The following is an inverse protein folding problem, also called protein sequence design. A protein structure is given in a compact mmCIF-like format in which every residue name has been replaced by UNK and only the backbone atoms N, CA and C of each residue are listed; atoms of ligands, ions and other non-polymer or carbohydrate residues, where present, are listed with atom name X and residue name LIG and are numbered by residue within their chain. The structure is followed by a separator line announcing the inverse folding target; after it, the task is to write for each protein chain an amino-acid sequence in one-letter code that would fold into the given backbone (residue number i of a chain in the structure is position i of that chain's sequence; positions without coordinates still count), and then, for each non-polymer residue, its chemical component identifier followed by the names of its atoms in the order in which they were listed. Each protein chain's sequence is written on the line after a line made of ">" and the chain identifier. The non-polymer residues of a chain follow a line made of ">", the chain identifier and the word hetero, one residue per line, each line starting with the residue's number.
data_IF_877274193309
#
_entry.id   IF_877274193309
#
_cell.length_a   1.000
_cell.length_b   1.000
_cell.length_c   1.000
_cell.angle_alpha   90.00
_cell.angle_beta   90.00
_cell.angle_gamma   90.00
#
_symmetry.space_group_name_H-M   'P 1'
#
loop_
_entity.id
_entity.type
_entity.pdbx_description
1 polymer ?
#
# COMPACT_ATOMS: atom_id res chain seq x y z
N UNK A 1 -36.26 -17.27 29.44
CA UNK A 1 -36.50 -17.78 28.01
C UNK A 1 -35.21 -16.68 27.23
N UNK A 2 -36.03 -15.41 26.99
CA UNK A 2 -35.63 -14.68 26.31
C UNK A 2 -34.25 -13.88 26.68
N UNK A 3 -33.81 -13.70 27.65
CA UNK A 3 -31.95 -13.58 28.25
C UNK A 3 -30.90 -14.29 27.55
N UNK A 4 -31.38 -15.51 27.43
CA UNK A 4 -30.40 -16.61 27.36
C UNK A 4 -30.16 -16.83 25.54
N UNK A 5 -31.77 -16.18 24.94
CA UNK A 5 -31.43 -16.15 23.81
C UNK A 5 -31.07 -15.42 23.25
N UNK A 6 -31.02 -14.29 23.80
CA UNK A 6 -30.18 -13.17 23.37
C UNK A 6 -28.76 -13.21 23.75
N UNK A 7 -28.20 -13.98 24.98
CA UNK A 7 -26.74 -14.07 24.63
C UNK A 7 -26.47 -15.09 24.03
N UNK A 8 -27.19 -16.45 23.39
CA UNK A 8 -26.99 -17.20 22.17
C UNK A 8 -26.47 -16.29 21.45
N UNK A 9 -27.98 -15.51 20.90
CA UNK A 9 -27.39 -14.72 19.81
C UNK A 9 -26.35 -14.09 19.25
N UNK A 10 -26.00 -13.11 20.42
CA UNK A 10 -24.89 -12.29 20.76
C UNK A 10 -23.36 -13.14 20.53
N UNK A 11 -23.47 -14.63 21.39
CA UNK A 11 -22.22 -15.43 20.88
C UNK A 11 -21.61 -15.75 19.93
N UNK A 12 -23.11 -16.32 20.01
CA UNK A 12 -23.61 -16.44 17.97
C UNK A 12 -22.84 -15.36 16.75
N UNK A 13 -22.88 -14.54 17.00
CA UNK A 13 -22.57 -13.35 15.90
C UNK A 13 -21.09 -13.15 16.52
N UNK A 14 -20.85 -12.76 17.80
CA UNK A 14 -19.19 -12.70 18.23
C UNK A 14 -18.49 -14.10 17.46
N UNK A 15 -18.76 -14.90 17.49
CA UNK A 15 -17.83 -16.31 17.43
C UNK A 15 -17.80 -16.22 15.37
N UNK A 16 -18.51 -16.13 14.69
CA UNK A 16 -18.90 -15.62 13.21
C UNK A 16 -17.92 -14.61 13.08
N UNK A 17 -18.04 -13.24 13.70
CA UNK A 17 -17.25 -12.05 13.51
C UNK A 17 -15.62 -12.74 13.84
N UNK A 18 -15.23 -13.54 14.59
CA UNK A 18 -14.34 -13.58 15.14
C UNK A 18 -13.40 -14.73 13.97
N UNK A 19 -14.00 -15.34 13.11
CA UNK A 19 -13.99 -16.36 12.32
C UNK A 19 -13.88 -15.96 10.74
N UNK A 20 -14.68 -15.03 10.55
CA UNK A 20 -14.65 -14.66 9.19
C UNK A 20 -13.93 -14.11 8.51
N UNK A 21 -12.46 -13.53 9.17
CA UNK A 21 -11.72 -13.06 8.56
C UNK A 21 -10.65 -14.30 8.01
N UNK A 22 -10.75 -15.30 8.48
CA UNK A 22 -10.15 -16.43 8.10
C UNK A 22 -10.51 -17.39 6.42
N UNK A 23 -12.32 -16.81 6.38
CA UNK A 23 -12.46 -17.31 5.21
C UNK A 23 -11.97 -15.94 3.78
N UNK A 24 -11.53 -15.17 4.24
CA UNK A 24 -11.03 -13.69 3.09
C UNK A 24 -10.11 -14.71 1.94
N UNK A 25 -10.47 -14.66 0.88
CA UNK A 25 -10.07 -14.99 -0.12
C UNK A 25 -9.87 -13.62 -1.00
N UNK A 26 -9.15 -13.09 -0.85
CA UNK A 26 -8.59 -11.66 -1.99
C UNK A 26 -7.18 -11.90 -2.63
N UNK A 27 -6.35 -10.99 -2.90
CA UNK A 27 -5.18 -11.04 -3.45
C UNK A 27 -4.16 -11.19 -2.10
N UNK A 28 -3.71 -12.08 -2.38
CA UNK A 28 -2.59 -12.06 -1.65
C UNK A 28 -1.55 -11.13 -1.31
N UNK A 29 -1.11 -10.53 -1.87
CA UNK A 29 -0.11 -9.33 -1.96
C UNK A 29 -0.59 -8.25 -1.25
N UNK A 30 -1.88 -7.42 -1.54
CA UNK A 30 -2.56 -6.48 -0.57
C UNK A 30 -2.75 -6.84 0.89
N UNK A 31 -2.91 -7.85 1.32
CA UNK A 31 -3.25 -8.90 2.04
C UNK A 31 -2.10 -8.70 3.06
N UNK A 32 -1.16 -9.26 2.36
CA UNK A 32 0.59 -9.16 2.83
C UNK A 32 0.64 -7.67 3.36
N UNK A 33 0.65 -6.51 2.34
CA UNK A 33 1.16 -5.15 2.38
C UNK A 33 0.25 -4.53 3.32
N UNK A 34 -0.83 -4.83 3.91
CA UNK A 34 -1.68 -4.51 4.55
C UNK A 34 -1.57 -5.24 6.25
N UNK A 35 -1.44 -6.49 6.23
CA UNK A 35 -0.83 -6.97 7.20
C UNK A 35 0.46 -6.75 8.06
N UNK A 36 1.44 -7.03 6.89
CA UNK A 36 2.46 -6.45 7.39
C UNK A 36 2.50 -4.72 7.97
N UNK A 37 2.09 -4.00 7.57
CA UNK A 37 1.85 -2.95 8.44
C UNK A 37 1.64 -3.20 9.77
N UNK A 38 -0.10 -4.11 9.92
CA UNK A 38 -0.40 -4.10 11.71
C UNK A 38 1.17 -4.90 12.63
N UNK A 39 1.43 -5.62 11.72
CA UNK A 39 2.94 -6.46 12.57
C UNK A 39 3.84 -5.54 12.97
N UNK A 40 4.36 -3.77 12.20
CA UNK A 40 5.33 -3.45 12.58
C UNK A 40 4.89 -2.83 14.28
N UNK A 41 5.84 -2.67 15.14
CA UNK A 41 5.97 -1.61 16.60
C UNK A 41 5.06 -0.78 16.13
N UNK A 42 4.31 -0.38 17.12
CA UNK A 42 3.91 0.85 17.13
C UNK A 42 5.44 1.94 17.49
N UNK A 43 4.62 3.15 16.81
CA UNK A 43 5.92 4.25 17.04
C UNK A 43 7.02 3.91 16.71
N UNK A 44 7.04 2.89 15.54
CA UNK A 44 8.63 2.22 15.11
C UNK A 44 8.52 2.99 13.46
N UNK A 45 7.83 3.69 12.79
CA UNK A 45 7.81 4.04 11.24
C UNK A 45 7.91 6.03 11.48
N UNK A 46 9.25 6.35 11.27
CA UNK A 46 9.17 7.66 10.58
C UNK A 46 8.40 8.41 9.50
N UNK A 47 7.94 7.74 8.58
CA UNK A 47 7.65 7.89 7.33
C UNK A 47 6.43 6.76 6.96
N UNK A 48 5.40 7.03 6.61
CA UNK A 48 4.51 6.49 6.00
C UNK A 48 3.92 6.41 4.38
N UNK A 49 4.44 5.38 3.33
CA UNK A 49 3.73 6.05 2.16
C UNK A 49 2.44 5.76 2.26
N UNK A 50 1.67 6.13 1.48
CA UNK A 50 -0.03 5.82 1.52
C UNK A 50 -0.01 5.96 -0.35
N UNK A 51 -0.69 4.71 -1.20
CA UNK A 51 -1.05 4.61 -1.84
C UNK A 51 -0.99 3.76 -2.64
N UNK A 52 -0.78 3.88 -4.19
CA UNK A 52 -0.90 2.54 -4.98
C UNK A 52 0.05 1.32 -5.38
N UNK A 53 -0.03 0.80 -6.48
CA UNK A 53 1.13 -0.23 -6.51
C UNK A 53 2.73 0.49 -7.21
N UNK A 54 2.41 1.42 -7.69
CA UNK A 54 3.35 2.20 -7.37
C UNK A 54 4.74 2.02 -6.96
N UNK A 55 3.92 2.71 -5.26
CA UNK A 55 5.03 2.40 -3.92
C UNK A 55 5.40 1.43 -3.80
N UNK A 56 4.59 0.23 -3.66
CA UNK A 56 5.35 -1.10 -3.06
C UNK A 56 6.24 -1.84 -4.00
N UNK A 57 6.27 -1.16 -5.59
CA UNK A 57 7.21 -1.76 -6.65
C UNK A 57 7.85 -0.71 -6.68
N UNK A 58 7.91 0.77 -6.95
CA UNK A 58 9.09 1.55 -6.81
C UNK A 58 10.08 2.21 -5.73
N UNK A 59 9.53 1.47 -4.35
CA UNK A 59 10.15 1.69 -3.18
C UNK A 59 10.16 0.64 -2.33
N UNK A 60 11.96 0.69 -1.53
CA UNK A 60 11.94 -0.57 -0.76
C UNK A 60 12.21 0.42 1.03
N UNK A 61 11.94 0.36 1.77
CA UNK A 61 12.17 0.78 2.32
C UNK A 61 13.31 0.54 3.40
N UNK A 62 13.87 -1.01 3.02
CA UNK A 62 14.88 -1.50 3.95
C UNK A 62 15.89 -0.73 2.90
N UNK A 63 15.93 -0.35 1.88
CA UNK A 63 17.23 0.49 0.95
C UNK A 63 17.61 1.73 1.40
N UNK A 64 16.10 2.33 1.87
CA UNK A 64 16.11 3.78 2.48
C UNK A 64 16.97 4.16 3.80
N UNK A 65 16.47 2.90 4.77
CA UNK A 65 16.64 2.81 6.24
C UNK A 65 18.29 2.90 5.54
N UNK A 66 18.99 1.66 5.25
CA UNK A 66 20.50 1.04 5.08
C UNK A 66 21.19 2.59 4.98
N UNK A 67 20.62 3.04 3.84
CA UNK A 67 21.40 4.33 3.15
C UNK A 67 21.22 5.88 3.73
N UNK A 68 20.06 6.16 4.24
CA UNK A 68 19.81 7.20 4.82
C UNK A 68 19.02 6.86 6.79
N UNK A 69 18.94 5.73 7.44
CA UNK A 69 18.89 6.06 8.63
C UNK A 69 17.36 6.21 9.02
N UNK A 70 16.22 6.37 8.36
CA UNK A 70 15.31 6.72 8.76
C UNK A 70 13.83 5.35 8.59
N UNK A 71 13.07 4.71 9.28
CA UNK A 71 12.09 3.86 8.92
C UNK A 71 10.93 4.05 8.08
N UNK A 72 10.83 3.58 7.16
CA UNK A 72 9.42 4.10 6.36
C UNK A 72 8.64 2.46 6.07
N UNK A 73 7.77 3.22 5.85
CA UNK A 73 6.65 1.61 4.97
C UNK A 73 5.46 2.26 3.93
N UNK A 74 5.92 1.37 2.70
CA UNK A 74 4.65 1.82 1.94
C UNK A 74 3.45 0.82 2.35
N UNK A 75 2.30 1.46 2.98
CA UNK A 75 1.02 1.42 3.06
C UNK A 75 0.16 1.31 1.77
N UNK A 76 0.11 0.50 0.93
CA UNK A 76 0.32 1.00 -0.45
C UNK A 76 -1.26 -0.42 -0.56
N UNK A 77 -2.04 -0.27 -1.83
CA UNK A 77 -2.77 -1.15 -1.99
C UNK A 77 -3.19 -0.64 -3.59
N UNK A 78 -3.23 -1.91 -4.49
CA UNK A 78 -3.28 -2.60 -5.68
C UNK A 78 -4.29 -1.69 -6.29
N UNK A 79 -4.55 0.08 -6.86
CA UNK A 79 -5.86 0.08 -7.45
C UNK A 79 -6.57 0.77 -6.51
N UNK A 80 -6.21 1.61 -5.16
CA UNK A 80 -6.89 1.84 -4.64
C UNK A 80 -8.01 2.83 -4.22
N UNK A 81 -8.96 2.73 -4.33
CA UNK A 81 -10.22 4.00 -4.42
C UNK A 81 -9.75 5.25 -3.65
N UNK A 82 -9.71 6.43 -4.27
CA UNK A 82 -9.82 7.62 -3.51
C UNK A 82 -10.40 8.00 -1.81
N UNK A 83 -11.35 7.04 -2.08
CA UNK A 83 -12.49 7.47 -0.64
C UNK A 83 -11.66 6.72 0.37
N UNK A 84 -10.74 5.87 0.15
CA UNK A 84 -10.03 5.14 1.17
C UNK A 84 -8.96 5.97 1.99
N UNK A 85 -8.12 6.68 1.18
CA UNK A 85 -6.85 7.34 1.32
C UNK A 85 -6.93 7.58 2.92
N UNK A 86 -8.27 8.31 3.17
CA UNK A 86 -8.70 9.00 4.53
C UNK A 86 -8.35 7.77 5.81
N UNK A 87 -9.00 6.65 5.35
CA UNK A 87 -9.02 5.21 6.49
C UNK A 87 -7.69 5.08 6.59
N UNK A 88 -6.54 4.93 5.54
CA UNK A 88 -5.40 4.64 5.51
C UNK A 88 -4.52 5.62 6.56
N UNK A 89 -4.56 6.73 5.81
CA UNK A 89 -4.08 8.03 7.19
C UNK A 89 -4.65 7.52 8.76
N UNK A 90 -6.00 7.58 8.69
CA UNK A 90 -6.34 7.13 9.95
C UNK A 90 -5.23 6.20 11.22
N UNK A 91 -5.42 4.96 10.46
CA UNK A 91 -4.32 4.05 10.54
C UNK A 91 -2.92 4.53 10.90
N UNK A 92 -2.50 5.09 9.87
CA UNK A 92 -0.99 5.29 9.76
C UNK A 92 -0.52 6.31 11.18
N UNK A 93 -1.38 7.11 11.37
CA UNK A 93 -1.06 8.64 12.36
C UNK A 93 -1.14 7.66 13.56
N UNK A 94 -2.91 6.94 13.74
CA UNK A 94 -3.27 6.36 15.33
C UNK A 94 -2.28 5.40 15.62
N UNK A 95 -1.27 4.42 14.68
CA UNK A 95 -0.74 3.61 15.07
C UNK A 95 1.01 4.07 15.05
N UNK A 96 1.43 4.96 14.04
CA UNK A 96 3.19 5.29 14.18
C UNK A 96 3.29 6.73 14.51
N UNK A 97 2.40 7.59 14.63
CA UNK A 97 2.71 8.99 14.41
C UNK A 97 3.84 9.49 13.96
N UNK A 98 3.87 9.03 12.88
CA UNK A 98 5.00 9.19 11.71
C UNK A 98 5.43 10.83 11.47
N UNK A 99 6.61 11.06 11.31
CA UNK A 99 7.30 12.28 11.15
C UNK A 99 6.62 12.74 9.43
N UNK A 100 6.53 12.13 8.86
CA UNK A 100 6.59 12.48 7.49
C UNK A 100 5.42 11.21 6.77
N UNK A 101 4.21 11.79 6.73
CA UNK A 101 3.39 10.62 5.27
C UNK A 101 3.66 11.31 4.13
N UNK A 102 3.66 10.54 3.14
CA UNK A 102 3.80 10.56 1.70
C UNK A 102 2.49 10.00 0.86
N UNK A 103 2.21 10.66 0.57
CA UNK A 103 0.95 10.39 -0.34
C UNK A 103 0.41 10.63 -2.13
N UNK A 104 1.00 9.36 -2.15
CA UNK A 104 0.96 9.13 -4.37
C UNK A 104 -0.25 9.72 -4.33
N UNK A 105 -0.40 10.35 -5.33
CA UNK A 105 -1.63 10.95 -6.20
C UNK A 105 -2.49 10.40 -6.91
N UNK A 106 -1.74 9.16 -7.23
CA UNK A 106 -2.41 8.66 -9.09
C UNK A 106 -4.09 8.05 -8.34
N UNK A 107 -4.44 8.22 -7.26
CA UNK A 107 -5.23 7.05 -6.71
C UNK A 107 -6.44 8.34 -7.01
N UNK A 108 -6.36 9.33 -6.66
CA UNK A 108 -7.23 10.50 -7.01
C UNK A 108 -7.35 11.26 -8.24
N UNK A 109 -6.83 10.75 -9.26
CA UNK A 109 -6.91 10.87 -10.78
C UNK A 109 -7.42 10.04 -11.45
N UNK A 110 -7.81 8.76 -11.01
CA UNK A 110 -8.49 7.68 -11.60
C UNK A 110 -9.73 7.72 -11.13
N UNK A 111 -11.21 7.84 -12.06
CA UNK A 111 -12.49 7.91 -11.93
C UNK A 111 -12.73 6.11 -11.36
N UNK A 112 -13.60 6.22 -10.09
CA UNK A 112 -13.66 4.71 -9.90
C UNK A 112 -14.68 3.41 -10.54
N UNK A 113 -14.24 2.27 -11.04
CA UNK A 113 -15.11 2.02 -11.83
C UNK A 113 -16.26 0.56 -11.52
N UNK A 114 -17.10 1.18 -10.97
CA UNK A 114 -18.40 0.25 -10.11
C UNK A 114 -18.47 -1.05 -10.32
N UNK A 115 -17.71 -1.87 -11.17
CA UNK A 115 -17.85 -3.23 -11.80
C UNK A 115 -16.79 -3.72 -10.83
N UNK A 116 -15.75 -2.79 -10.26
CA UNK A 116 -14.19 -3.37 -9.91
C UNK A 116 -14.69 -2.77 -8.25
N UNK A 117 -15.38 -1.73 -7.67
CA UNK A 117 -15.33 -1.14 -6.55
C UNK A 117 -15.10 -1.64 -5.54
N UNK A 118 -16.27 -3.00 -5.37
CA UNK A 118 -16.72 -3.69 -3.96
C UNK A 118 -15.15 -4.49 -4.14
N UNK A 119 -14.20 -5.20 -5.05
CA UNK A 119 -13.20 -6.20 -4.79
C UNK A 119 -12.14 -4.88 -4.75
N UNK A 120 -11.86 -3.61 -4.72
CA UNK A 120 -10.76 -2.73 -4.54
C UNK A 120 -11.18 -2.20 -3.39
N UNK A 121 -12.22 -2.10 -2.63
CA UNK A 121 -12.52 -1.66 -1.29
C UNK A 121 -12.08 -2.75 -0.44
N UNK A 122 -12.08 -3.50 -0.64
CA UNK A 122 -12.02 -5.38 0.27
C UNK A 122 -10.62 -5.63 0.29
N UNK A 123 -9.91 -4.99 -0.81
CA UNK A 123 -8.09 -4.96 -0.59
C UNK A 123 -7.43 -4.47 0.47
N UNK A 124 -8.23 -3.34 1.11
CA UNK A 124 -8.25 -2.61 2.17
C UNK A 124 -8.79 -3.05 3.52
N UNK A 125 -10.18 -2.66 3.23
CA UNK A 125 -11.21 -3.63 4.24
C UNK A 125 -11.26 -4.95 4.47
N UNK A 126 -10.79 -5.65 4.14
CA UNK A 126 -10.96 -7.36 4.74
C UNK A 126 -9.61 -7.27 5.28
N UNK A 127 -8.16 -6.89 5.10
CA UNK A 127 -7.32 -7.35 5.65
C UNK A 127 -7.04 -5.81 6.66
N UNK A 128 -7.81 -4.94 7.07
CA UNK A 128 -7.28 -4.35 7.95
C UNK A 128 -7.94 -4.81 9.66
N UNK A 129 -7.53 -4.96 10.49
CA UNK A 129 -7.76 -5.28 12.11
C UNK A 129 -9.19 -4.44 12.13
N UNK A 130 -10.12 -5.42 12.86
CA UNK A 130 -11.05 -4.39 13.52
C UNK A 130 -10.91 -3.26 14.48
N UNK A 131 -11.43 -2.09 14.01
CA UNK A 131 -10.89 -0.28 14.45
C UNK A 131 -12.62 -0.35 14.51
N UNK A 132 -12.10 1.15 15.03
CA UNK A 132 -13.61 2.54 14.84
C UNK A 132 -13.14 2.81 13.61
N UNK A 133 -12.05 3.14 13.13
CA UNK A 133 -12.14 3.58 11.89
C UNK A 133 -12.45 2.59 10.60
N UNK A 134 -12.59 0.88 10.99
CA UNK A 134 -12.96 0.07 9.77
C UNK A 134 -14.74 0.54 9.88
N UNK A 135 -15.26 0.49 11.48
CA UNK A 135 -16.16 0.53 11.21
C UNK A 135 -16.51 1.65 10.26
N UNK A 136 -16.19 2.90 10.76
CA UNK A 136 -16.59 4.37 10.14
C UNK A 136 -16.17 4.14 9.09
N UNK A 137 -15.23 3.81 8.03
CA UNK A 137 -14.88 3.33 6.76
C UNK A 137 -15.95 2.48 6.16
N UNK A 138 -16.42 1.45 6.26
CA UNK A 138 -17.48 0.50 6.04
C UNK A 138 -19.03 1.68 6.08
N UNK A 139 -19.13 1.92 6.71
CA UNK A 139 -20.47 2.82 7.00
C UNK A 139 -20.92 4.31 5.51
N UNK A 140 -19.14 4.58 5.49
CA UNK A 140 -18.94 5.94 4.69
C UNK A 140 -18.38 6.05 3.82
N UNK A 141 -17.45 4.45 3.48
CA UNK A 141 -17.08 4.35 1.96
C UNK A 141 -17.78 3.31 1.17
N UNK A 142 -18.52 2.45 1.64
CA UNK A 142 -18.91 1.09 1.43
C UNK A 142 -20.44 1.29 1.16
N UNK A 143 -21.22 1.24 -0.13
CA UNK A 143 -22.60 0.90 -0.83
C UNK A 143 -22.78 0.38 0.35
N UNK A 144 -24.28 1.17 0.54
CA UNK A 144 -25.12 0.63 1.93
C UNK A 144 -25.69 -0.88 1.50
N UNK A 145 -26.05 -1.29 -0.14
CA UNK A 145 -26.12 -2.55 -0.17
C UNK A 145 -25.36 -3.64 0.36
N UNK A 146 -24.19 -3.30 -0.08
CA UNK A 146 -22.55 -4.17 0.61
C UNK A 146 -22.26 -4.07 1.41
N UNK A 147 -22.78 -3.17 2.24
CA UNK A 147 -22.21 -2.87 3.83
C UNK A 147 -22.28 -4.69 4.94
N UNK A 148 -23.22 -4.89 5.05
CA UNK A 148 -23.52 -6.16 5.73
C UNK A 148 -22.68 -7.36 5.37
N UNK A 149 -22.11 -7.02 4.23
CA UNK A 149 -20.93 -8.39 3.19
C UNK A 149 -19.57 -7.88 3.93
N UNK A 150 -19.19 -6.65 4.45
CA UNK A 150 -17.82 -6.14 5.05
C UNK A 150 -17.60 -6.56 6.22
N UNK A 151 -19.16 -6.31 7.23
CA UNK A 151 -19.13 -6.40 8.16
C UNK A 151 -19.19 -8.25 8.68
N UNK A 152 -19.75 -8.84 8.04
CA UNK A 152 -19.48 -10.19 7.85
C UNK A 152 -18.85 -10.66 6.89
N UNK A 153 -17.77 -10.85 6.85
CA UNK A 153 -16.80 -11.43 5.61
C UNK A 153 -17.45 -12.49 4.95
N UNK A 154 -18.16 -13.62 5.91
CA UNK A 154 -18.70 -14.70 5.89
C UNK A 154 -19.75 -14.56 4.84
N UNK A 155 -20.49 -13.78 4.71
CA UNK A 155 -21.74 -13.85 3.54
C UNK A 155 -21.53 -13.71 2.00
N UNK A 156 -19.95 -13.06 2.11
CA UNK A 156 -19.21 -12.96 0.75
C UNK A 156 -18.59 -13.95 0.80
N UNK A 157 -18.13 -14.71 1.22
CA UNK A 157 -17.07 -16.00 0.99
C UNK A 157 -17.80 -17.30 1.32
N UNK A 158 -18.80 -17.53 1.78
CA UNK A 158 -19.46 -18.52 2.27
C UNK A 158 -19.38 -19.56 1.01
N UNK A 159 -19.56 -19.31 -0.42
CA UNK A 159 -19.71 -20.26 -1.44
C UNK A 159 -18.00 -21.12 -1.29
N UNK A 160 -16.86 -20.47 -0.46
CA UNK A 160 -15.80 -20.67 -0.52
C UNK A 160 -15.66 -22.24 0.45
N UNK A 161 -16.78 -22.38 1.32
CA UNK A 161 -16.62 -23.46 2.00
C UNK A 161 -17.09 -25.05 1.55
N UNK A 162 -17.29 -24.66 0.29
CA UNK A 162 -18.06 -26.08 -0.48
C UNK A 162 -16.66 -26.71 -1.21
N UNK A 163 -15.62 -26.08 -1.48
CA UNK A 163 -14.50 -26.52 -1.82
C UNK A 163 -13.47 -26.79 -1.49
N UNK A 164 -13.00 -28.13 -1.78
CA UNK A 164 -11.97 -28.71 -0.59
C UNK A 164 -10.80 -28.28 -0.39
N UNK A 165 -10.19 -27.68 -1.42
CA UNK A 165 -8.67 -26.51 -1.87
C UNK A 165 -9.12 -25.34 -0.87
N UNK A 166 -9.86 -24.79 -0.87
CA UNK A 166 -10.50 -23.63 0.32
C UNK A 166 -10.33 -24.06 1.35
N UNK A 167 -10.41 -25.28 2.46
CA UNK A 167 -10.09 -25.54 3.77
C UNK A 167 -8.48 -25.28 4.01
N UNK A 168 -7.64 -25.79 3.56
CA UNK A 168 -6.44 -25.89 3.40
C UNK A 168 -5.82 -24.33 3.55
N UNK A 169 -5.95 -23.41 2.75
CA UNK A 169 -5.46 -21.99 2.86
C UNK A 169 -6.33 -21.42 4.26
N UNK A 170 -7.99 -22.22 4.54
CA UNK A 170 -8.23 -21.27 5.83
C UNK A 170 -7.68 -21.77 6.83
N UNK A 171 -7.11 -23.00 7.09
CA UNK A 171 -6.01 -23.99 8.15
C UNK A 171 -5.01 -23.32 8.47
N UNK A 172 -4.21 -23.06 7.01
CA UNK A 172 -2.80 -22.31 7.37
C UNK A 172 -3.07 -20.73 7.68
N UNK A 173 -4.11 -20.32 7.44
CA UNK A 173 -4.61 -18.70 8.06
C UNK A 173 -4.56 -18.51 9.04
N UNK A 174 -5.75 -19.64 10.02
CA UNK A 174 -5.65 -19.62 11.51
C UNK A 174 -4.75 -20.04 12.33
N UNK A 175 -3.63 -21.01 11.24
CA UNK A 175 -2.47 -21.00 12.18
C UNK A 175 -1.01 -20.24 12.28
N UNK A 176 -1.18 -19.16 11.11
CA UNK A 176 -0.17 -18.53 10.67
C UNK A 176 -0.75 -17.03 11.10
N UNK A 177 -2.30 -16.65 11.44
CA UNK A 177 -2.61 -15.34 12.12
C UNK A 177 -2.01 -14.51 12.31
N UNK A 178 -0.76 -14.70 13.16
CA UNK A 178 0.22 -13.78 13.85
C UNK A 178 1.38 -13.83 12.60
N UNK A 179 1.67 -14.04 11.97
CA UNK A 179 2.68 -14.17 11.02
C UNK A 179 2.58 -13.84 9.51
N UNK A 180 1.60 -14.03 9.23
CA UNK A 180 0.86 -12.97 8.29
C UNK A 180 1.15 -12.15 7.57
N UNK A 181 1.95 -11.45 6.53
CA UNK A 181 2.22 -10.25 5.92
C UNK A 181 3.44 -10.37 6.44
N UNK A 182 4.13 -10.47 7.63
CA UNK A 182 5.66 -10.64 8.05
C UNK A 182 6.45 -10.04 6.92
N UNK A 183 7.02 -9.54 6.70
CA UNK A 183 8.31 -9.49 5.25
C UNK A 183 9.33 -8.93 5.62
N UNK A 184 10.46 -9.32 5.02
CA UNK A 184 11.88 -8.49 5.12
C UNK A 184 11.73 -7.70 4.19
N UNK A 185 11.11 -7.20 3.33
CA UNK A 185 11.24 -6.47 2.16
C UNK A 185 10.29 -5.39 2.24
N UNK A 186 9.16 -5.50 3.91
CA UNK A 186 9.10 -4.11 4.03
C UNK A 186 7.69 -3.87 2.98
N UNK A 187 6.82 -4.45 2.96
CA UNK A 187 6.05 -4.48 1.21
C UNK A 187 6.60 -4.19 -0.23
N UNK A 188 7.87 -3.58 -0.22
CA UNK A 188 8.52 -3.99 -1.53
C UNK A 188 7.97 -5.60 -2.22
N UNK A 189 7.68 -5.45 -3.51
CA UNK A 189 7.35 -6.37 -4.17
C UNK A 189 8.38 -6.36 -5.48
N UNK A 190 9.60 -6.92 -5.53
CA UNK A 190 10.34 -7.03 -7.00
C UNK A 190 9.51 -7.21 -8.77
N UNK A 191 9.95 -6.96 -8.77
CA UNK A 191 9.49 -6.67 -10.87
C UNK A 191 10.47 -6.94 -11.49
N UNK A 192 10.40 -8.72 -12.33
CA UNK A 192 11.70 -9.11 -12.82
C UNK A 192 11.32 -8.35 -14.58
N UNK A 193 10.39 -7.36 -14.43
CA UNK A 193 10.41 -7.40 -16.02
C UNK A 193 11.36 -5.99 -17.20
N UNK A 194 11.04 -6.23 -18.18
CA UNK A 194 11.71 -4.39 -18.62
C UNK A 194 11.29 -4.36 -19.79
N UNK A 195 10.99 -3.09 -19.99
CA UNK A 195 10.12 -2.77 -21.40
C UNK A 195 11.11 -2.34 -22.36
N UNK A 196 10.83 -2.27 -23.47
CA UNK A 196 11.80 -2.21 -24.54
C UNK A 196 11.53 -0.75 -25.24
N UNK A 197 12.25 -0.19 -26.31
CA UNK A 197 12.40 1.31 -26.82
C UNK A 197 11.23 1.03 -28.03
N UNK A 198 10.95 -0.26 -28.08
CA UNK A 198 9.39 -0.15 -29.18
C UNK A 198 8.25 0.06 -28.34
N UNK A 199 8.20 -0.21 -27.30
CA UNK A 199 7.06 0.07 -26.25
C UNK A 199 6.12 1.26 -26.33
N UNK A 200 5.25 1.86 -26.61
CA UNK A 200 4.72 3.44 -26.54
C UNK A 200 4.18 3.16 -25.18
N UNK A 201 4.36 4.39 -24.61
CA UNK A 201 3.66 4.91 -23.71
C UNK A 201 2.13 5.04 -23.40
N UNK A 202 1.25 4.74 -22.44
CA UNK A 202 0.06 4.23 -22.36
C UNK A 202 -0.71 5.82 -22.15
N UNK A 203 -1.68 6.19 -22.84
CA UNK A 203 -2.13 7.47 -22.21
C UNK A 203 -3.80 7.26 -22.16
N UNK A 204 -3.96 7.87 -20.74
CA UNK A 204 -5.09 7.77 -20.41
C UNK A 204 -5.68 9.11 -20.32
N UNK A 205 -7.49 9.35 -19.83
CA UNK A 205 -7.56 10.25 -19.14
C UNK A 205 -7.79 10.90 -17.60
N UNK A 206 -6.64 11.22 -17.54
CA UNK A 206 -6.19 10.95 -15.77
C UNK A 206 -7.24 12.67 -15.48
N UNK A 207 -8.36 12.45 -14.56
CA UNK A 207 -9.17 13.57 -14.56
C UNK A 207 -8.79 13.65 -12.60
N UNK A 208 -8.87 15.12 -12.52
CA UNK A 208 -9.51 15.43 -10.94
C UNK A 208 -11.14 15.41 -10.90
N UNK A 209 -12.03 14.53 -10.96
CA UNK A 209 -13.09 14.51 -11.07
C UNK A 209 -14.06 15.12 -9.83
N UNK A 210 -15.27 15.65 -9.65
CA UNK A 210 -15.48 16.00 -8.76
C UNK A 210 -15.74 15.65 -7.25
N UNK A 211 -15.89 14.21 -7.27
CA UNK A 211 -15.76 13.60 -6.15
C UNK A 211 -14.51 13.24 -5.31
N UNK A 212 -13.70 12.96 -6.56
CA UNK A 212 -12.15 12.51 -6.32
C UNK A 212 -11.38 13.80 -5.77
N UNK A 213 -12.07 14.86 -6.77
CA UNK A 213 -11.59 16.16 -5.59
C UNK A 213 -11.96 16.46 -4.43
N UNK A 214 -13.12 16.32 -4.58
CA UNK A 214 -13.49 16.09 -2.65
C UNK A 214 -12.72 14.93 -1.67
N UNK A 215 -12.65 13.87 -1.66
CA UNK A 215 -11.84 13.42 -1.23
C UNK A 215 -10.29 13.85 -1.06
N UNK A 216 -9.79 14.45 -2.22
CA UNK A 216 -8.48 14.98 -1.74
C UNK A 216 -8.12 16.28 -0.63
N UNK A 217 -9.58 17.03 -0.76
CA UNK A 217 -9.54 17.78 0.23
C UNK A 217 -10.14 17.25 1.50
N UNK A 218 -11.21 16.79 1.26
CA UNK A 218 -11.31 15.65 2.54
C UNK A 218 -10.24 15.45 3.21
N UNK A 219 -8.68 14.75 2.58
CA UNK A 219 -7.84 13.95 2.97
C UNK A 219 -7.20 15.41 3.55
N UNK A 220 -6.78 16.39 3.17
CA UNK A 220 -6.11 17.19 3.17
C UNK A 220 -6.60 17.96 4.92
N UNK A 221 -7.87 18.35 5.11
CA UNK A 221 -8.55 18.76 5.82
C UNK A 221 -8.08 17.93 7.36
N UNK A 222 -8.03 16.51 6.88
CA UNK A 222 -8.06 15.56 7.77
C UNK A 222 -6.67 15.25 8.35
N UNK A 223 -5.66 15.39 7.44
CA UNK A 223 -4.42 15.37 7.75
C UNK A 223 -4.22 17.05 8.53
N UNK A 224 -4.31 17.90 7.97
CA UNK A 224 -4.57 19.07 8.80
C UNK A 224 -4.86 19.71 10.63
N UNK A 225 -5.99 18.52 10.38
CA UNK A 225 -6.71 18.27 11.78
C UNK A 225 -5.85 17.19 12.64
N UNK A 226 -5.39 16.35 12.40
CA UNK A 226 -4.46 15.63 12.92
C UNK A 226 -2.75 16.11 13.21
N UNK A 227 -2.46 17.37 12.57
CA UNK A 227 -1.21 18.11 12.80
C UNK A 227 -0.23 16.80 11.93
N UNK A 228 -0.48 16.24 11.21
CA UNK A 228 0.38 15.24 10.03
C UNK A 228 1.23 15.97 9.25
N UNK A 229 2.82 16.11 9.13
CA UNK A 229 2.98 16.44 7.73
C UNK A 229 2.66 15.49 6.64
N UNK A 230 2.50 16.11 5.49
CA UNK A 230 2.26 15.77 4.33
C UNK A 230 2.97 16.10 3.00
N UNK A 231 3.94 15.29 2.28
CA UNK A 231 4.30 15.34 1.21
C UNK A 231 3.36 14.92 0.07
N UNK A 232 2.90 15.37 -0.82
CA UNK A 232 2.17 14.99 -1.95
C UNK A 232 3.16 14.33 -2.69
N UNK A 233 3.43 13.43 -3.61
CA UNK A 233 3.67 12.64 -4.64
C UNK A 233 3.58 12.21 -5.97
N UNK A 234 3.75 12.33 -6.72
CA UNK A 234 3.27 11.70 -8.00
C UNK A 234 4.94 10.83 -8.34
N UNK A 235 4.72 9.89 -8.66
CA UNK A 235 5.94 8.93 -8.81
C UNK A 235 6.19 9.01 -10.29
N UNK A 236 7.60 8.67 -10.68
CA UNK A 236 8.21 8.61 -11.83
C UNK A 236 7.24 7.53 -12.60
N UNK A 237 6.82 7.41 -13.92
CA UNK A 237 6.03 6.64 -14.70
C UNK A 237 5.90 7.50 -16.55
N UNK A 238 5.80 6.60 -17.16
CA UNK A 238 5.52 6.95 -18.34
C UNK A 238 4.09 7.34 -19.01
N UNK A 239 3.27 6.78 -18.14
CA UNK A 239 2.13 7.15 -18.41
C UNK A 239 1.74 8.36 -18.69
N UNK A 240 1.08 8.74 -19.97
CA UNK A 240 0.39 10.12 -20.13
C UNK A 240 -0.82 10.48 -20.29
N UNK A 241 -1.19 12.01 -20.06
CA UNK A 241 -2.51 12.05 -20.04
C UNK A 241 -2.55 13.35 -21.00
N UNK A 242 -4.34 12.89 -21.11
CA UNK A 242 -4.91 14.15 -22.08
C UNK A 242 -5.43 15.20 -21.76
N UNK A 243 -5.05 15.59 -20.57
CA UNK A 243 -5.63 16.64 -19.70
C UNK A 243 -4.42 17.08 -19.10
N UNK A 244 -3.15 18.05 -20.00
CA UNK A 244 -1.90 18.57 -18.94
C UNK A 244 -2.29 19.28 -17.53
N UNK A 245 -3.42 19.74 -17.29
CA UNK A 245 -3.71 20.35 -16.40
C UNK A 245 -4.24 19.96 -14.95
N UNK A 246 -4.72 18.77 -15.20
CA UNK A 246 -5.31 17.98 -14.00
C UNK A 246 -4.06 18.18 -12.69
N UNK A 247 -2.78 18.31 -13.03
CA UNK A 247 -1.62 18.01 -12.18
C UNK A 247 -1.64 19.43 -11.14
N UNK A 248 -1.80 20.58 -11.92
CA UNK A 248 -2.06 21.98 -11.11
C UNK A 248 -2.93 22.24 -10.81
N UNK A 249 -4.09 21.30 -11.37
CA UNK A 249 -5.51 20.98 -10.46
C UNK A 249 -5.54 20.77 -9.33
N UNK A 250 -4.74 18.93 -8.95
CA UNK A 250 -4.19 18.95 -7.98
C UNK A 250 -2.99 19.42 -6.99
N UNK A 251 -2.01 20.19 -7.58
CA UNK A 251 -1.41 20.93 -6.68
C UNK A 251 -1.85 22.46 -5.93
N UNK A 252 -2.89 22.90 -6.83
CA UNK A 252 -3.88 23.77 -6.23
C UNK A 252 -4.85 23.72 -5.27
N UNK A 253 -5.36 22.45 -5.08
CA UNK A 253 -6.02 21.81 -3.74
C UNK A 253 -5.08 21.50 -2.59
N UNK A 254 -4.32 20.91 -3.43
CA UNK A 254 -3.11 20.84 -1.70
C UNK A 254 -2.20 21.95 -1.09
N UNK A 255 -1.84 22.86 -2.18
CA UNK A 255 -1.46 24.08 -1.36
C UNK A 255 -2.52 25.32 -0.85
N UNK A 256 -4.01 24.61 -1.39
CA UNK A 256 -4.96 25.37 -0.24
C UNK A 256 -4.66 25.27 1.38
N UNK A 257 -4.24 23.93 1.55
CA UNK A 257 -4.19 23.63 2.85
C UNK A 257 -2.85 23.52 2.97
N UNK A 258 -2.13 23.96 2.48
CA UNK A 258 -0.39 24.41 3.00
C UNK A 258 0.69 23.29 2.65
N UNK A 259 0.37 22.30 1.41
CA UNK A 259 0.80 20.86 1.67
C UNK A 259 1.75 21.09 -0.32
N UNK A 260 2.84 20.85 -0.21
CA UNK A 260 3.20 20.77 -1.45
C UNK A 260 2.93 18.95 -2.49
N UNK A 261 2.98 19.25 -3.41
CA UNK A 261 3.05 18.27 -4.61
C UNK A 261 4.57 18.38 -5.24
N UNK A 262 5.23 17.23 -5.07
CA UNK A 262 6.23 16.50 -5.64
C UNK A 262 6.13 16.09 -7.08
N UNK A 263 6.01 16.72 -8.09
CA UNK A 263 5.77 15.79 -9.66
C UNK A 263 6.90 15.40 -9.91
N UNK A 264 7.19 13.99 -9.93
CA UNK A 264 8.75 13.20 -10.20
C UNK A 264 8.21 12.81 -11.54
N UNK A 265 7.02 13.13 -12.27
CA UNK A 265 6.37 12.12 -13.36
C UNK A 265 7.63 12.20 -14.93
N UNK A 266 8.22 13.30 -15.25
CA UNK A 266 9.01 13.53 -16.08
C UNK A 266 10.59 14.30 -15.63
N UNK A 267 10.38 13.60 -14.26
CA UNK A 267 11.76 14.05 -13.40
C UNK A 267 13.09 12.78 -13.67
N UNK A 268 13.09 11.67 -15.16
CA UNK A 268 13.91 10.75 -15.21
C UNK A 268 15.50 11.12 -15.33
N UNK A 269 15.84 11.88 -16.20
CA UNK A 269 17.39 12.33 -15.97
C UNK A 269 18.05 12.97 -14.99
N UNK A 270 16.83 13.74 -13.86
CA UNK A 270 17.34 13.86 -12.55
C UNK A 270 17.35 12.83 -11.58
N UNK A 271 16.47 11.79 -11.50
CA UNK A 271 16.28 10.93 -10.64
C UNK A 271 17.29 9.58 -11.41
N UNK A 272 17.97 9.79 -12.61
CA UNK A 272 18.70 8.73 -13.03
C UNK A 272 18.03 7.27 -13.77
N UNK A 273 16.81 7.74 -13.83
CA UNK A 273 16.14 6.54 -14.42
C UNK A 273 16.64 6.29 -16.03
N UNK A 274 16.22 5.32 -16.36
CA UNK A 274 16.29 5.10 -17.85
C UNK A 274 14.73 4.76 -18.02
N UNK A 275 13.80 5.32 -19.27
CA UNK A 275 12.85 5.22 -19.99
C UNK A 275 12.20 3.86 -20.03
N UNK A 276 12.82 2.95 -20.33
CA UNK A 276 12.74 1.78 -20.86
C UNK A 276 12.99 0.45 -20.05
N UNK A 277 14.14 0.74 -19.42
CA UNK A 277 15.12 -0.34 -18.65
C UNK A 277 14.71 -0.92 -17.73
N UNK A 278 13.95 0.43 -16.77
CA UNK A 278 13.97 0.51 -15.46
C UNK A 278 12.28 0.15 -14.89
N UNK A 279 11.17 0.14 -16.05
CA UNK A 279 10.27 0.05 -16.02
C UNK A 279 9.50 -1.16 -16.41
N UNK A 280 8.72 -1.67 -15.96
CA UNK A 280 7.77 -3.02 -16.00
C UNK A 280 6.69 -2.62 -17.13
N UNK A 281 6.34 -1.58 -17.04
CA UNK A 281 5.18 -0.95 -17.84
C UNK A 281 5.07 0.24 -17.74
N UNK A 282 4.04 1.60 -17.83
CA UNK A 282 4.11 2.46 -18.34
C UNK A 282 4.19 3.41 -16.94
N UNK A 283 3.55 2.35 -15.51
CA UNK A 283 3.37 3.16 -14.41
C UNK A 283 4.34 2.24 -12.94
N UNK A 284 4.78 0.90 -13.60
CA UNK A 284 5.63 0.37 -12.62
C UNK A 284 7.20 0.15 -12.66
N UNK A 285 8.09 0.91 -11.66
CA UNK A 285 9.40 0.51 -12.12
C UNK A 285 9.88 -0.81 -11.60
N UNK A 286 10.54 -1.41 -12.38
CA UNK A 286 11.12 -2.88 -12.06
C UNK A 286 12.22 -2.66 -10.50
N UNK A 287 13.03 -3.66 -10.89
CA UNK A 287 13.83 -3.78 -9.48
C UNK A 287 14.97 -2.72 -9.91
N UNK A 288 15.37 -2.85 -11.24
CA UNK A 288 16.08 -1.56 -11.73
C UNK A 288 15.64 -0.48 -11.03
N UNK A 289 14.63 -0.01 -11.56
CA UNK A 289 14.41 1.64 -11.57
C UNK A 289 13.90 1.61 -9.95
N UNK A 290 13.44 0.76 -9.19
CA UNK A 290 13.57 0.74 -7.89
C UNK A 290 14.62 1.27 -6.96
N UNK A 291 15.76 0.63 -7.65
CA UNK A 291 16.93 0.81 -6.59
C UNK A 291 17.02 2.24 -6.58
N UNK A 292 17.14 2.77 -8.04
CA UNK A 292 17.17 4.09 -8.54
C UNK A 292 17.04 5.43 -7.70
N UNK A 293 15.16 5.19 -8.26
CA UNK A 293 14.32 5.92 -7.24
C UNK A 293 14.62 5.74 -6.03
N UNK A 294 14.38 5.03 -5.28
CA UNK A 294 14.86 4.74 -3.46
C UNK A 294 15.90 5.73 -3.06
N UNK A 295 17.49 5.57 -3.67
CA UNK A 295 18.25 6.25 -3.72
C UNK A 295 18.30 7.94 -3.95
N UNK A 296 17.54 7.80 -4.70
CA UNK A 296 16.92 9.24 -4.89
C UNK A 296 15.85 10.06 -4.36
N UNK A 297 15.06 9.21 -3.81
CA UNK A 297 13.72 10.05 -3.26
C UNK A 297 14.44 9.76 -1.61
N UNK A 298 15.21 8.59 -1.46
CA UNK A 298 15.50 8.80 0.16
C UNK A 298 16.51 9.87 0.32
N UNK A 299 17.25 9.98 -0.42
CA UNK A 299 18.61 11.39 -0.27
C UNK A 299 17.35 12.45 -0.28
N UNK A 300 16.13 13.05 -1.03
CA UNK A 300 15.74 13.99 -0.82
C UNK A 300 14.36 14.00 0.36
N UNK A 301 14.39 13.08 0.95
CA UNK A 301 13.60 13.12 1.70
C UNK A 301 14.74 12.90 3.61
N UNK A 302 15.94 12.86 3.31
CA UNK A 302 16.50 13.07 4.26
C UNK A 302 17.29 14.71 4.39
N UNK A 303 17.19 15.43 3.41
CA UNK A 303 17.80 16.65 2.89
C UNK A 303 16.60 17.59 3.52
N UNK A 304 15.46 17.23 3.07
CA UNK A 304 14.07 17.96 3.46
C UNK A 304 13.29 17.77 4.60
N UNK A 305 13.27 16.95 5.05
CA UNK A 305 12.87 16.44 6.44
C UNK A 305 13.70 15.69 7.65
N UNK A 306 13.26 16.13 8.62
CA UNK A 306 14.22 15.99 10.38
C UNK A 306 13.52 14.36 10.47
N UNK A 307 13.60 13.26 10.04
CA UNK A 307 13.42 11.75 9.69
C UNK A 307 14.44 10.87 11.16
N UNK A 308 15.36 11.42 11.09
CA UNK A 308 16.24 10.53 12.30
C UNK A 308 15.55 10.57 13.63
N UNK A 309 15.56 9.02 13.81
CA UNK A 309 14.80 8.96 15.12
C UNK A 309 15.81 7.95 15.76
N UNK A 310 16.33 7.70 17.34
CA UNK A 310 16.73 7.32 17.89
C UNK A 310 15.74 5.63 18.10
N UNK A 311 15.79 5.19 17.04
CA UNK A 311 15.02 3.40 18.01
C UNK A 311 15.09 2.35 18.88
N UNK A 312 14.66 1.66 19.12
CA UNK A 312 15.00 0.92 20.00
C UNK A 312 16.11 -0.27 19.24
N UNK A 313 16.82 -0.84 19.93
CA UNK A 313 18.02 -1.95 19.62
C UNK A 313 17.23 -2.84 18.92
N UNK A 314 15.66 -3.47 19.66
CA UNK A 314 15.17 -4.53 18.65
C UNK A 314 14.90 -4.17 17.03
N UNK A 315 14.32 -2.77 17.25
CA UNK A 315 13.74 -2.11 15.84
C UNK A 315 14.65 -2.06 14.92
N UNK A 316 16.15 -1.54 15.48
CA UNK A 316 17.79 -1.18 14.84
C UNK A 316 18.20 -2.69 14.13
N UNK A 317 18.01 -3.61 14.67
CA UNK A 317 18.07 -5.13 14.45
C UNK A 317 17.62 -5.61 13.71
N UNK A 318 15.89 -5.32 13.53
CA UNK A 318 15.25 -5.85 12.61
C UNK A 318 15.22 -5.30 11.23
N UNK A 319 15.72 -3.50 11.84
CA UNK A 319 15.57 -2.63 9.96
C UNK A 319 16.92 -3.62 9.15
N UNK A 320 17.94 -3.57 10.35
CA UNK A 320 19.32 -4.66 9.36
C UNK A 320 18.92 -5.62 9.28
N UNK A 321 18.34 -6.60 9.93
CA UNK A 321 18.19 -7.99 9.08
C UNK A 321 17.28 -7.13 7.67
N UNK A 322 16.72 -6.60 7.68
CA UNK A 322 15.74 -6.43 6.87
C UNK A 322 16.35 -5.95 5.33
N UNK A 323 17.23 -5.05 5.64
CA UNK A 323 18.28 -4.80 4.73
C UNK A 323 19.66 -5.46 4.06
N UNK A 324 20.38 -5.96 5.13
CA UNK A 324 20.66 -7.56 4.72
C UNK A 324 19.90 -8.64 3.41
N UNK A 325 19.03 -8.62 3.95
CA UNK A 325 17.96 -9.47 3.63
C UNK A 325 17.63 -8.50 2.11
N UNK A 326 17.68 -7.56 1.76
CA UNK A 326 17.47 -6.69 0.35
C UNK A 326 18.55 -6.78 -0.39
N UNK A 327 19.86 -6.83 0.15
CA UNK A 327 21.06 -6.81 -0.12
C UNK A 327 21.92 -7.79 -0.78
N UNK A 328 21.06 -9.32 -0.45
CA UNK A 328 21.21 -10.54 -1.21
C UNK A 328 20.32 -10.69 -1.97
N UNK A 329 18.99 -10.35 -2.18
CA UNK A 329 18.42 -10.62 -3.34
C UNK A 329 17.97 -9.67 -4.43
N UNK A 330 18.56 -8.25 -4.01
CA UNK A 330 18.70 -7.37 -5.02
C UNK A 330 19.65 -7.93 -6.44
N UNK A 331 20.42 -8.30 -6.45
CA UNK A 331 21.41 -8.40 -7.55
C UNK A 331 20.68 -9.67 -8.60
N UNK A 332 20.01 -10.51 -7.70
CA UNK A 332 18.57 -11.74 -8.46
C UNK A 332 18.00 -10.77 -9.21
N UNK A 333 17.27 -10.15 -8.40
CA UNK A 333 16.17 -9.02 -8.79
C UNK A 333 16.04 -8.54 -10.04
N UNK A 334 17.32 -7.76 -9.96
CA UNK A 334 18.16 -6.77 -11.00
C UNK A 334 18.65 -7.64 -12.48
N UNK A 335 18.59 -9.17 -12.27
CA UNK A 335 19.27 -9.61 -13.22
C UNK A 335 17.62 -10.27 -13.83
N UNK A 336 17.10 -10.69 -13.55
CA UNK A 336 15.51 -10.77 -13.62
C UNK A 336 15.17 -9.91 -14.36
N UNK A 337 15.26 -8.71 -14.22
CA UNK A 337 14.69 -7.61 -14.96
C UNK A 337 15.72 -7.23 -16.57
N UNK A 338 17.16 -7.14 -16.06
CA UNK A 338 17.59 -7.04 -17.25
C UNK A 338 17.13 -8.24 -18.34
N UNK A 339 16.96 -9.61 -17.96
CA UNK A 339 16.69 -10.67 -18.58
C UNK A 339 15.55 -10.81 -19.26
N UNK A 340 14.67 -9.41 -18.46
CA UNK A 340 13.16 -9.72 -19.14
C UNK A 340 12.96 -10.85 -18.57
N UNK A 341 13.05 -11.08 -17.47
CA UNK A 341 12.14 -12.97 -17.08
C UNK A 341 10.99 -12.74 -16.27
N UNK A 342 9.93 -13.10 -16.55
CA UNK A 342 8.44 -13.40 -15.34
C UNK A 342 8.35 -13.71 -13.77
N UNK A 343 9.82 -14.26 -13.58
CA UNK A 343 10.01 -15.27 -12.64
C UNK A 343 10.03 -15.09 -11.32
N UNK A 344 10.32 -13.45 -10.79
CA UNK A 344 10.36 -12.87 -10.00
C UNK A 344 9.54 -13.49 -8.39
N UNK A 345 8.44 -13.52 -8.68
CA UNK A 345 7.35 -14.76 -7.76
C UNK A 345 7.51 -15.52 -6.91
N UNK A 346 8.38 -16.61 -7.26
CA UNK A 346 8.79 -17.76 -6.81
C UNK A 346 10.23 -17.69 -6.02
N UNK A 347 10.59 -17.03 -5.94
CA UNK A 347 11.66 -17.00 -4.98
C UNK A 347 11.36 -15.82 -3.96
N UNK A 348 10.88 -14.63 -4.25
CA UNK A 348 10.01 -14.24 -3.08
C UNK A 348 8.59 -14.69 -2.01
N UNK A 349 8.10 -15.71 -2.68
CA UNK A 349 7.47 -16.73 -1.90
C UNK A 349 8.45 -17.45 -0.76
N UNK A 350 9.67 -18.06 -1.50
CA UNK A 350 10.58 -18.77 -0.45
C UNK A 350 11.48 -18.04 0.53
N UNK A 351 11.62 -16.78 0.17
CA UNK A 351 11.92 -15.58 1.15
C UNK A 351 10.94 -15.46 2.23
N UNK A 352 9.46 -15.26 2.02
CA UNK A 352 8.35 -14.91 2.95
C UNK A 352 8.14 -16.30 3.85
N UNK A 353 8.56 -17.53 3.29
CA UNK A 353 8.52 -18.75 3.61
C UNK A 353 9.46 -18.94 4.59
N UNK A 354 10.77 -18.79 4.40
CA UNK A 354 12.31 -17.94 5.50
C UNK A 354 12.07 -17.73 6.77
N UNK A 355 11.20 -16.56 6.69
CA UNK A 355 10.68 -15.74 7.59
C UNK A 355 10.01 -16.51 8.75
N UNK A 356 8.96 -17.16 8.40
CA UNK A 356 8.04 -18.51 8.79
C UNK A 356 9.36 -19.43 9.84
#
# INVERSE_FOLDING_TARGET
>A
MALRAVIFVLIAVLGIGLISPAFVVNNEWDMRHVHGFFLEPEDSLDVVLIGASQLYTGYSAPLAWRDYGFTSYPLAVSNIPARLYGSLLTEAVNRQHPKLIVVDIDGFLTDEDPEKLEANLRKWLDNMPWSRNKIETIRTCVPAELQTSFYFNIAKYHANWYQPDTWLPVQQRLRAMDKTGYSLTKSFEAIGQSLTDADEPDTRPLTLSGANAQYLRDFCAQARSLGTNVLFLRMPHRTQTTDPNVFADVAAVVGDYGYELLDLHDAFDTIGLDRCADFMDSDHLNAIGMETFTAWFGQYLSEHYDLTTAHSETVTAEWQRCADFMAQILPTCQQQAADNTKQTLNEFSAAFDACR
#
